data_IF_685235657652
#
_entry.id   IF_685235657652
#
_cell.length_a   1.000
_cell.length_b   1.000
_cell.length_c   1.000
_cell.angle_alpha   90.00
_cell.angle_beta   90.00
_cell.angle_gamma   90.00
#
_symmetry.space_group_name_H-M   'P 1'
#
loop_
_entity.id
_entity.type
_entity.pdbx_description
1 polymer ?
#
# COMPACT_ATOMS: atom_id res chain seq x y z
N UNK A 1 0.18 31.40 -46.62
CA UNK A 1 -0.06 30.93 -45.67
C UNK A 1 -1.65 31.12 -44.92
N UNK A 2 -2.13 30.17 -44.77
CA UNK A 2 -2.02 29.12 -43.47
C UNK A 2 -3.43 28.19 -43.63
N UNK A 3 -3.34 26.71 -43.53
CA UNK A 3 -3.37 25.58 -43.07
C UNK A 3 -4.23 24.78 -43.44
N UNK A 4 -3.38 24.31 -44.40
CA UNK A 4 -3.54 23.01 -45.53
C UNK A 4 -3.26 21.62 -44.63
N UNK A 5 -2.11 21.57 -44.04
CA UNK A 5 -1.42 20.65 -43.43
C UNK A 5 -2.21 19.70 -42.36
N UNK A 6 -2.94 20.77 -41.41
CA UNK A 6 -3.82 19.79 -40.46
C UNK A 6 -4.97 19.11 -40.51
N UNK A 7 -5.64 19.09 -41.90
CA UNK A 7 -6.73 17.80 -42.03
C UNK A 7 -6.06 16.74 -42.56
N UNK A 8 -5.30 16.41 -43.27
CA UNK A 8 -5.16 15.47 -43.89
C UNK A 8 -4.29 14.10 -42.84
N UNK A 9 -3.38 15.24 -41.50
CA UNK A 9 -3.05 14.12 -40.93
C UNK A 9 -3.96 13.36 -39.82
N UNK A 10 -5.00 14.11 -39.30
CA UNK A 10 -6.02 13.86 -38.59
C UNK A 10 -6.92 13.06 -39.47
N UNK A 11 -7.12 12.95 -40.64
CA UNK A 11 -8.05 11.94 -41.50
C UNK A 11 -6.97 10.74 -41.44
N UNK A 12 -5.60 10.21 -41.60
CA UNK A 12 -4.61 9.36 -41.81
C UNK A 12 -4.76 8.67 -40.38
N UNK A 13 -4.71 9.53 -38.91
CA UNK A 13 -5.10 8.80 -37.91
C UNK A 13 -6.55 8.21 -37.17
N UNK A 14 -7.60 8.83 -37.86
CA UNK A 14 -9.18 8.51 -37.74
C UNK A 14 -9.07 7.22 -38.62
N UNK A 15 -8.29 7.40 -39.79
CA UNK A 15 -8.89 5.52 -40.86
C UNK A 15 -8.28 4.65 -40.22
N UNK A 16 -7.52 5.15 -39.67
CA UNK A 16 -5.96 4.07 -38.74
C UNK A 16 -6.48 3.58 -37.24
N UNK A 17 -7.48 4.52 -36.67
CA UNK A 17 -7.85 4.21 -35.30
C UNK A 17 -9.73 3.38 -35.54
N UNK A 18 -10.19 3.57 -36.54
CA UNK A 18 -11.20 3.19 -36.92
C UNK A 18 -11.61 1.85 -37.43
N UNK A 19 -10.26 0.97 -38.24
CA UNK A 19 -10.30 0.03 -39.05
C UNK A 19 -9.60 -1.22 -37.78
N UNK A 20 -9.32 -0.89 -36.42
CA UNK A 20 -8.98 -2.00 -35.76
C UNK A 20 -10.13 -2.47 -34.40
N UNK A 21 -10.38 -3.92 -35.20
CA UNK A 21 -12.00 -4.54 -34.22
C UNK A 21 -10.92 -5.36 -33.17
N UNK A 22 -11.14 -3.79 -31.96
CA UNK A 22 -10.39 -4.52 -30.86
C UNK A 22 -10.57 -3.64 -29.80
N UNK A 23 -9.69 -2.46 -30.20
CA UNK A 23 -8.81 -1.09 -28.83
C UNK A 23 -10.05 -0.37 -28.23
N UNK A 24 -10.95 -0.09 -28.71
CA UNK A 24 -11.99 1.02 -27.78
C UNK A 24 -12.64 -0.49 -26.46
N UNK A 25 -13.22 -1.02 -27.42
CA UNK A 25 -14.12 -2.40 -26.26
C UNK A 25 -13.56 -2.81 -25.45
N UNK A 26 -12.05 -3.12 -25.41
CA UNK A 26 -11.08 -3.72 -24.44
C UNK A 26 -10.50 -3.00 -23.58
N UNK A 27 -10.53 -1.54 -24.10
CA UNK A 27 -9.93 -0.46 -22.80
C UNK A 27 -11.15 -0.38 -21.85
N UNK A 28 -12.54 -0.16 -22.71
CA UNK A 28 -13.24 0.11 -21.53
C UNK A 28 -14.20 -1.16 -20.65
N UNK A 29 -14.02 -2.35 -21.55
CA UNK A 29 -13.83 -3.31 -20.46
C UNK A 29 -12.57 -3.69 -19.03
N UNK A 30 -11.79 -3.38 -20.03
CA UNK A 30 -10.52 -3.41 -18.43
C UNK A 30 -10.83 -1.95 -17.30
N UNK A 31 -11.37 -0.96 -18.33
CA UNK A 31 -11.26 0.26 -17.17
C UNK A 31 -12.70 -0.26 -16.01
N UNK A 32 -13.73 -0.27 -16.75
CA UNK A 32 -14.67 -0.65 -15.97
C UNK A 32 -15.14 -1.98 -15.37
N UNK A 33 -14.57 -3.26 -15.52
CA UNK A 33 -13.86 -4.17 -14.77
C UNK A 33 -13.17 -4.00 -13.50
N UNK A 34 -12.06 -3.18 -13.90
CA UNK A 34 -10.79 -2.90 -13.02
C UNK A 34 -11.21 -1.82 -11.97
N UNK A 35 -12.72 -0.50 -12.40
CA UNK A 35 -13.63 -0.14 -11.58
C UNK A 35 -14.13 -0.79 -10.98
N UNK A 36 -15.27 -1.64 -10.99
CA UNK A 36 -16.03 -2.01 -10.37
C UNK A 36 -15.53 -3.15 -9.80
N UNK A 37 -14.42 -3.88 -9.57
CA UNK A 37 -13.26 -4.58 -9.07
C UNK A 37 -12.80 -3.21 -7.87
N UNK A 38 -12.36 -2.73 -7.82
CA UNK A 38 -11.67 -1.66 -7.08
C UNK A 38 -13.11 -0.16 -6.41
N UNK A 39 -14.73 -0.76 -6.84
CA UNK A 39 -15.47 0.12 -6.29
C UNK A 39 -15.00 -0.72 -4.68
N UNK A 40 -15.44 -1.99 -5.10
CA UNK A 40 -16.04 -2.76 -3.58
C UNK A 40 -14.39 -3.50 -3.24
N UNK A 41 -13.68 -3.83 -3.53
CA UNK A 41 -12.03 -4.01 -3.78
C UNK A 41 -11.55 -2.97 -3.07
N UNK A 42 -11.52 -1.88 -2.94
CA UNK A 42 -11.30 -0.48 -2.02
C UNK A 42 -12.01 -0.41 -1.11
N UNK A 43 -13.25 -0.80 -0.56
CA UNK A 43 -13.83 -0.48 0.31
C UNK A 43 -13.12 -1.71 1.43
N UNK A 44 -13.24 -2.97 0.76
CA UNK A 44 -12.90 -3.76 1.31
C UNK A 44 -10.94 -3.62 1.81
N UNK A 45 -10.27 -2.82 1.15
CA UNK A 45 -8.89 -2.02 1.33
C UNK A 45 -8.80 -1.57 2.34
N UNK A 46 -9.73 -0.57 2.32
CA UNK A 46 -10.16 0.70 3.14
C UNK A 46 -10.31 -0.30 4.70
N UNK A 47 -11.20 -0.71 4.88
CA UNK A 47 -11.29 -1.83 6.18
C UNK A 47 -10.50 -2.88 6.29
N UNK A 48 -9.77 -3.26 5.57
CA UNK A 48 -8.64 -4.40 6.31
C UNK A 48 -7.45 -2.98 6.39
N UNK A 49 -7.47 -2.00 5.99
CA UNK A 49 -6.18 -1.26 6.18
C UNK A 49 -6.13 -0.68 7.61
N UNK A 50 -7.64 -0.18 7.63
CA UNK A 50 -7.83 0.48 9.44
C UNK A 50 -7.85 -0.49 10.59
N UNK A 51 -8.22 -1.84 10.12
CA UNK A 51 -8.19 -3.26 11.13
C UNK A 51 -6.46 -3.72 11.00
N UNK A 52 -5.46 -3.62 10.28
CA UNK A 52 -4.41 -3.42 10.50
C UNK A 52 -3.30 -2.51 11.17
N UNK A 53 -3.89 -1.44 10.79
CA UNK A 53 -3.00 -0.04 10.91
C UNK A 53 -3.54 -0.17 12.44
N UNK A 54 -4.69 -0.37 13.17
CA UNK A 54 -5.12 -0.34 14.40
C UNK A 54 -5.16 -1.54 15.33
N UNK A 55 -4.77 -2.21 14.75
CA UNK A 55 -4.55 -3.64 15.43
C UNK A 55 -2.93 -3.70 15.87
N UNK A 56 -1.95 -2.90 14.72
CA UNK A 56 -0.27 -3.02 14.75
C UNK A 56 0.02 -2.63 15.99
N UNK A 57 -0.99 -0.76 16.15
CA UNK A 57 -1.00 -0.09 17.00
C UNK A 57 -0.22 -0.61 18.70
N UNK A 58 -1.35 -1.17 19.32
CA UNK A 58 -1.41 -2.24 20.60
C UNK A 58 -0.31 -3.32 20.27
N UNK A 59 -0.25 -3.74 18.96
CA UNK A 59 0.88 -4.86 19.47
C UNK A 59 2.11 -4.59 19.20
N UNK A 60 2.67 -3.15 18.53
CA UNK A 60 3.83 -2.61 18.33
C UNK A 60 4.30 -2.24 20.33
N UNK A 61 3.24 -1.57 20.91
CA UNK A 61 3.62 -1.25 22.35
C UNK A 61 3.80 -2.67 23.20
N UNK A 62 2.95 -3.28 23.02
CA UNK A 62 2.74 -5.11 23.96
C UNK A 62 4.20 -5.36 23.78
N UNK A 63 4.85 -5.28 22.29
CA UNK A 63 5.93 -5.76 21.90
C UNK A 63 7.21 -4.99 22.76
N UNK A 64 7.04 -3.64 22.54
CA UNK A 64 8.17 -2.43 23.35
C UNK A 64 7.95 -3.11 24.76
N UNK A 65 7.08 -3.49 25.52
CA UNK A 65 6.39 -3.71 26.77
C UNK A 65 7.01 -4.56 27.13
N UNK A 66 7.23 -5.99 26.37
CA UNK A 66 7.77 -7.31 26.56
C UNK A 66 8.96 -7.42 26.53
N UNK A 67 9.20 -6.60 25.64
CA UNK A 67 11.00 -6.79 24.56
C UNK A 67 12.16 -6.00 24.46
N UNK A 68 11.79 -4.94 25.06
CA UNK A 68 12.55 -4.00 25.17
C UNK A 68 12.67 -2.95 22.93
N UNK A 69 13.80 -2.21 22.93
CA UNK A 69 13.84 -1.45 21.66
C UNK A 69 14.85 -2.48 21.05
N UNK A 70 15.11 -3.63 20.89
CA UNK A 70 15.87 -5.17 20.57
C UNK A 70 14.85 -5.33 19.36
N UNK A 71 13.66 -5.32 19.23
CA UNK A 71 12.65 -5.64 18.44
C UNK A 71 12.57 -4.90 17.19
N UNK A 72 13.13 -3.93 17.00
CA UNK A 72 13.03 -3.06 15.77
C UNK A 72 13.71 -3.58 14.31
N UNK A 73 14.57 -5.02 14.32
CA UNK A 73 15.09 -5.55 13.31
C UNK A 73 13.81 -6.64 13.11
N UNK A 74 12.66 -7.26 14.07
CA UNK A 74 12.24 -8.65 13.70
C UNK A 74 11.02 -7.78 12.80
N UNK A 75 10.75 -6.58 13.25
CA UNK A 75 9.71 -5.28 12.30
C UNK A 75 9.92 -4.90 10.98
N UNK A 76 11.53 -5.12 10.83
CA UNK A 76 12.17 -4.55 9.55
C UNK A 76 12.10 -5.85 8.72
N UNK A 77 12.69 -6.67 9.31
CA UNK A 77 12.48 -8.57 8.00
C UNK A 77 11.14 -8.70 7.92
N UNK A 78 10.50 -8.63 8.86
CA UNK A 78 8.92 -8.86 8.78
C UNK A 78 8.33 -8.34 7.41
N UNK A 79 8.50 -6.78 7.55
CA UNK A 79 7.92 -6.33 6.47
C UNK A 79 8.80 -5.80 5.31
N UNK A 80 9.94 -6.05 5.17
CA UNK A 80 10.91 -6.28 3.81
C UNK A 80 10.39 -7.93 3.63
N UNK A 81 9.94 -8.66 4.35
CA UNK A 81 9.78 -9.96 3.92
C UNK A 81 8.20 -9.95 2.90
N UNK A 82 7.19 -9.27 3.63
CA UNK A 82 5.98 -9.33 3.25
C UNK A 82 5.67 -8.70 1.59
N UNK A 83 6.68 -7.17 1.58
CA UNK A 83 7.12 -6.30 -0.03
C UNK A 83 7.81 -6.86 -0.95
N UNK A 84 8.52 -7.96 -0.75
CA UNK A 84 8.83 -8.94 -1.26
C UNK A 84 8.14 -10.14 -1.82
N UNK A 85 7.13 -10.45 -0.69
CA UNK A 85 6.20 -11.29 -1.06
C UNK A 85 5.09 -10.81 -2.17
N UNK A 86 4.57 -9.75 -1.79
CA UNK A 86 4.15 -8.73 -2.44
C UNK A 86 4.20 -8.64 -3.68
N UNK A 87 4.85 -8.88 -4.39
CA UNK A 87 5.77 -8.60 -5.63
C UNK A 87 5.58 -9.97 -6.71
N UNK A 88 5.45 -11.03 -5.99
CA UNK A 88 4.84 -12.02 -6.27
C UNK A 88 3.45 -13.05 -5.77
N UNK A 89 2.81 -12.18 -5.72
CA UNK A 89 1.15 -12.30 -5.45
C UNK A 89 0.41 -11.39 -6.30
N UNK A 90 -0.45 -11.51 -6.62
CA UNK A 90 -1.58 -10.81 -7.61
C UNK A 90 -2.30 -10.97 -6.93
N UNK A 91 -2.95 -9.50 -7.26
CA UNK A 91 -4.67 -9.27 -6.79
C UNK A 91 -4.53 -8.50 -5.28
N UNK A 92 -5.82 -8.63 -4.74
CA UNK A 92 -6.14 -7.88 -3.39
C UNK A 92 -4.97 -8.53 -2.53
N UNK A 93 -4.30 -9.51 -2.20
CA UNK A 93 -3.23 -9.93 -1.56
C UNK A 93 -2.06 -9.45 -1.72
N UNK A 94 -1.91 -8.65 -3.13
CA UNK A 94 -0.86 -7.77 -2.67
C UNK A 94 -0.63 -6.48 -2.60
N UNK A 95 -1.78 -6.47 -2.28
CA UNK A 95 -2.11 -4.86 -2.06
C UNK A 95 -2.18 -4.87 -0.06
N UNK A 96 -2.47 -6.04 0.16
CA UNK A 96 -2.77 -6.49 1.46
C UNK A 96 -1.14 -6.46 2.47
N UNK A 97 -0.63 -7.43 1.40
CA UNK A 97 0.77 -7.20 1.89
C UNK A 97 1.68 -6.18 1.68
N UNK A 98 1.89 -5.40 0.42
CA UNK A 98 2.09 -4.03 0.49
C UNK A 98 1.77 -3.25 1.38
N UNK A 99 0.47 -3.25 2.20
CA UNK A 99 0.24 -2.44 3.48
C UNK A 99 0.60 -2.89 4.34
N UNK A 100 0.60 -4.19 4.88
CA UNK A 100 1.35 -4.79 6.07
C UNK A 100 2.51 -4.53 5.99
N UNK A 101 3.71 -4.53 4.93
CA UNK A 101 4.84 -4.42 5.06
C UNK A 101 5.05 -2.92 5.02
N UNK A 102 4.35 -2.04 4.79
CA UNK A 102 4.75 -0.61 4.76
C UNK A 102 4.17 -0.23 6.29
N UNK A 103 3.62 -1.20 6.82
CA UNK A 103 2.64 -0.80 8.50
C UNK A 103 3.62 -1.30 9.57
N UNK A 104 4.28 -2.29 9.08
CA UNK A 104 5.68 -2.74 10.22
C UNK A 104 7.22 -1.68 9.71
N UNK A 105 7.51 -1.23 8.61
CA UNK A 105 7.98 -0.21 8.27
C UNK A 105 7.86 1.13 9.52
N UNK A 106 6.35 1.12 9.02
CA UNK A 106 5.80 2.45 10.50
C UNK A 106 6.31 2.54 11.78
N UNK A 107 6.15 1.23 11.90
CA UNK A 107 6.19 0.55 13.32
C UNK A 107 7.20 1.02 14.19
N UNK A 108 7.98 0.61 13.25
CA UNK A 108 9.84 1.07 13.58
C UNK A 108 9.94 2.47 14.61
N UNK A 109 9.59 2.94 14.07
CA UNK A 109 9.60 4.55 14.30
C UNK A 109 8.61 5.14 15.16
N UNK A 110 7.64 4.47 15.10
CA UNK A 110 6.63 4.37 16.38
C UNK A 110 6.70 4.29 17.22
N UNK A 111 7.57 2.85 17.49
CA UNK A 111 8.50 2.48 18.69
C UNK A 111 9.92 3.12 19.27
N UNK A 112 10.51 3.68 18.29
CA UNK A 112 11.29 4.46 18.76
C UNK A 112 10.72 5.97 19.30
N UNK A 113 9.81 6.35 18.80
CA UNK A 113 9.11 7.30 19.17
C UNK A 113 8.59 6.81 20.67
N UNK A 114 7.71 6.17 20.92
CA UNK A 114 7.45 5.86 22.28
C UNK A 114 8.20 5.39 23.70
N UNK A 115 9.63 4.90 22.97
CA UNK A 115 10.50 4.81 23.78
C UNK A 115 10.85 6.47 24.16
N UNK A 116 11.45 7.02 23.62
CA UNK A 116 11.75 8.58 23.76
C UNK A 116 11.18 8.82 24.84
N UNK A 117 9.50 9.04 24.45
CA UNK A 117 8.47 9.32 25.35
C UNK A 117 8.74 8.47 26.37
N UNK A 118 8.94 7.16 26.72
CA UNK A 118 8.89 6.68 27.93
C UNK A 118 9.95 7.01 29.15
N UNK A 119 11.41 7.38 27.47
CA UNK A 119 12.48 8.09 28.44
C UNK A 119 12.32 9.46 28.96
N UNK A 120 11.45 10.07 28.57
CA UNK A 120 11.08 11.64 29.06
C UNK A 120 9.73 11.61 30.25
N UNK A 121 9.66 10.09 30.79
CA UNK A 121 8.65 9.80 32.24
C UNK A 121 7.42 10.04 31.68
N UNK A 122 7.11 10.28 29.89
CA UNK A 122 5.60 10.84 30.54
C UNK A 122 4.55 9.39 30.31
N UNK A 123 5.37 8.29 30.64
CA UNK A 123 4.75 6.99 30.16
C UNK A 123 5.34 6.24 31.38
N UNK A 124 4.80 5.24 32.07
CA UNK A 124 5.67 4.07 33.17
C UNK A 124 6.38 2.94 32.43
N UNK A 125 7.38 3.26 32.74
CA UNK A 125 8.26 1.92 32.23
C UNK A 125 8.56 0.76 33.25
N UNK A 126 8.24 -0.67 32.23
CA UNK A 126 7.78 -1.49 32.90
C UNK A 126 8.95 -1.87 34.11
N UNK A 127 8.29 -1.65 35.41
CA UNK A 127 9.18 -2.28 36.74
C UNK A 127 9.51 -4.29 36.36
N UNK A 128 9.27 -4.57 35.44
CA UNK A 128 9.71 -5.72 35.41
C UNK A 128 11.04 -5.72 34.66
N UNK A 129 11.64 -5.21 34.16
CA UNK A 129 12.77 -4.72 33.47
C UNK A 129 14.27 -4.72 33.82
N UNK A 130 14.61 -5.95 34.59
CA UNK A 130 16.24 -6.03 34.88
C UNK A 130 17.15 -6.60 33.36
#
# INVERSE_FOLDING_TARGET
MSNFDGQNTQISQDFTVSNLPGSKNQCYNIREVVSVELNFEGVVVGVMSLVIIGAFHPLVIWFEYHFTQSVWPVFLIAGLLCLIAALFIQGLFSVLLGLLGVACIWSIRELKEQARRVERGWFPKNPKRK
#
